data_IF_610594880936
#
_entry.id   IF_610594880936
#
_cell.length_a   1.000
_cell.length_b   1.000
_cell.length_c   1.000
_cell.angle_alpha   90.00
_cell.angle_beta   90.00
_cell.angle_gamma   90.00
#
_symmetry.space_group_name_H-M   'P 1'
#
loop_
_entity.id
_entity.type
_entity.pdbx_description
1 polymer ?
#
# COMPACT_ATOMS: atom_id res chain seq x y z
N UNK A 1 10.71 9.07 42.96
CA UNK A 1 10.51 7.57 43.04
C UNK A 1 9.99 7.59 41.28
N UNK A 2 11.73 7.69 40.72
CA UNK A 2 11.61 7.49 39.35
C UNK A 2 11.03 6.09 38.79
N UNK A 3 9.79 6.01 37.85
CA UNK A 3 9.59 4.86 37.05
C UNK A 3 10.52 4.92 36.02
N UNK A 4 11.35 3.65 35.72
CA UNK A 4 12.06 3.54 34.42
C UNK A 4 10.80 3.21 33.37
N UNK A 5 10.80 3.63 32.20
CA UNK A 5 10.11 2.94 31.34
C UNK A 5 10.56 1.97 30.26
N UNK A 6 11.02 0.66 30.85
CA UNK A 6 11.46 -0.15 29.45
C UNK A 6 10.55 -0.16 28.38
N UNK A 7 10.93 0.31 27.45
CA UNK A 7 10.26 0.24 25.92
C UNK A 7 11.65 -0.69 25.30
N UNK A 8 11.47 -2.04 25.90
CA UNK A 8 12.30 -2.68 24.44
C UNK A 8 11.73 -3.55 23.66
N UNK A 9 11.06 -3.20 22.79
CA UNK A 9 10.14 -3.64 21.95
C UNK A 9 11.02 -4.58 20.97
N UNK A 10 11.41 -5.88 21.36
CA UNK A 10 12.28 -6.70 20.40
C UNK A 10 11.21 -6.91 18.76
N UNK A 11 12.57 -7.16 17.70
CA UNK A 11 11.70 -7.36 16.53
C UNK A 11 10.84 -8.78 16.46
N UNK A 12 11.20 -9.75 17.58
CA UNK A 12 10.61 -10.71 18.17
C UNK A 12 8.61 -10.48 18.44
N UNK A 13 8.42 -9.45 18.74
CA UNK A 13 6.71 -9.15 18.95
C UNK A 13 6.28 -9.16 17.63
N UNK A 14 6.50 -9.40 16.88
CA UNK A 14 5.60 -8.89 15.51
C UNK A 14 5.75 -10.27 14.92
N UNK A 15 5.84 -11.49 15.39
CA UNK A 15 5.53 -12.77 14.80
C UNK A 15 3.94 -13.22 14.70
N UNK A 16 4.34 -13.23 13.19
CA UNK A 16 2.67 -13.78 12.84
C UNK A 16 2.68 -15.40 13.38
N UNK A 17 1.72 -16.23 13.66
CA UNK A 17 1.55 -17.57 13.57
C UNK A 17 1.86 -18.35 12.59
N UNK A 18 1.97 -19.25 12.21
CA UNK A 18 2.57 -20.28 11.36
C UNK A 18 2.03 -20.48 10.55
N UNK A 19 1.88 -19.80 9.17
CA UNK A 19 1.38 -19.95 7.97
C UNK A 19 0.55 -20.91 7.34
N UNK A 20 -0.90 -21.01 7.58
CA UNK A 20 -1.64 -21.35 6.91
C UNK A 20 -1.69 -20.78 5.30
N UNK A 21 -1.85 -21.39 4.43
CA UNK A 21 -2.59 -20.74 3.26
C UNK A 21 -3.78 -20.40 3.49
N UNK A 22 -4.45 -19.32 2.83
CA UNK A 22 -5.63 -18.82 3.11
C UNK A 22 -6.22 -18.55 1.72
N UNK A 23 -7.34 -18.53 1.07
CA UNK A 23 -7.59 -17.96 -0.36
C UNK A 23 -8.59 -17.21 -0.11
N UNK A 24 -8.65 -16.11 -0.70
CA UNK A 24 -9.94 -14.87 -0.53
C UNK A 24 -9.79 -14.62 -2.11
N UNK A 25 -11.20 -14.74 -1.98
CA UNK A 25 -11.69 -13.80 -3.39
C UNK A 25 -12.15 -12.10 -3.21
N UNK A 26 -11.65 -11.25 -3.57
CA UNK A 26 -11.75 -9.52 -4.01
C UNK A 26 -12.41 -9.33 -5.09
N UNK A 27 -13.37 -8.75 -4.85
CA UNK A 27 -14.43 -8.36 -5.80
C UNK A 27 -13.88 -6.04 -5.26
N UNK A 28 -13.27 -5.51 -6.51
CA UNK A 28 -13.52 -4.37 -6.28
C UNK A 28 -14.14 -3.55 -7.48
N UNK A 29 -15.08 -3.02 -7.13
CA UNK A 29 -16.36 -1.59 -8.07
C UNK A 29 -15.56 -0.58 -7.24
N UNK A 30 -15.14 0.14 -9.08
CA UNK A 30 -14.91 1.83 -8.94
C UNK A 30 -15.48 2.66 -9.83
N UNK A 31 -15.47 3.66 -10.20
CA UNK A 31 -15.57 4.38 -11.54
C UNK A 31 -15.97 5.84 -10.93
N UNK A 32 -16.67 6.49 -11.85
CA UNK A 32 -16.92 7.55 -11.71
C UNK A 32 -18.58 7.73 -12.84
N UNK A 33 -18.93 8.63 -12.02
CA UNK A 33 -20.36 9.00 -12.83
C UNK A 33 -20.47 10.23 -12.77
N UNK A 34 -20.77 11.12 -13.93
CA UNK A 34 -20.86 12.19 -14.91
C UNK A 34 -22.36 12.86 -14.77
N UNK A 35 -22.27 14.04 -14.02
CA UNK A 35 -23.33 14.88 -14.25
C UNK A 35 -24.58 15.62 -15.28
N UNK A 36 -23.23 15.46 -15.93
CA UNK A 36 -23.44 15.99 -18.07
C UNK A 36 -23.07 14.91 -19.02
N UNK A 37 -22.83 13.64 -18.26
CA UNK A 37 -21.96 12.76 -19.17
C UNK A 37 -20.12 13.34 -19.58
N UNK A 38 -20.19 11.93 -19.66
CA UNK A 38 -18.64 12.18 -20.81
C UNK A 38 -18.54 11.59 -21.97
N UNK A 39 -17.93 12.90 -22.20
CA UNK A 39 -17.78 12.52 -24.25
C UNK A 39 -16.96 11.01 -24.44
N UNK A 40 -15.59 11.28 -24.16
CA UNK A 40 -14.71 9.71 -23.86
C UNK A 40 -13.92 10.26 -22.51
N UNK A 41 -13.25 8.92 -22.47
CA UNK A 41 -12.54 8.61 -21.58
C UNK A 41 -10.79 7.66 -21.50
N UNK A 42 -10.04 7.85 -21.21
CA UNK A 42 -8.41 7.08 -21.40
C UNK A 42 -8.06 6.85 -19.60
N UNK A 43 -8.19 5.26 -19.26
CA UNK A 43 -7.82 4.95 -17.77
C UNK A 43 -7.22 3.91 -18.15
N UNK A 44 -6.55 3.38 -16.74
CA UNK A 44 -5.55 2.55 -16.64
C UNK A 44 -5.79 2.25 -15.75
N UNK A 45 -6.03 1.24 -15.21
CA UNK A 45 -6.73 0.39 -13.84
C UNK A 45 -5.32 -0.72 -13.66
N UNK A 46 -4.94 -0.06 -11.80
CA UNK A 46 -3.76 -1.40 -11.22
C UNK A 46 -5.12 -2.14 -10.24
N UNK A 47 -5.73 -2.98 -10.61
CA UNK A 47 -6.22 -4.13 -9.74
C UNK A 47 -6.23 -5.63 -10.19
N UNK A 48 -5.69 -6.05 -10.81
CA UNK A 48 -5.26 -7.34 -10.77
C UNK A 48 -4.18 -7.81 -10.01
N UNK A 49 -3.72 -8.46 -8.94
CA UNK A 49 -3.33 -8.83 -8.11
C UNK A 49 -2.05 -9.61 -8.67
N UNK A 50 -1.01 -9.48 -8.02
CA UNK A 50 0.48 -10.20 -8.42
C UNK A 50 1.02 -11.26 -8.12
N UNK A 51 1.47 -12.36 -8.87
CA UNK A 51 1.91 -13.61 -8.59
C UNK A 51 3.40 -13.50 -7.75
N UNK A 52 3.83 -13.91 -6.76
CA UNK A 52 4.94 -13.87 -5.62
C UNK A 52 4.95 -14.62 -4.97
N UNK A 53 6.14 -15.14 -4.64
CA UNK A 53 6.49 -16.27 -3.66
C UNK A 53 5.88 -16.85 -2.78
N UNK A 54 4.62 -15.47 -2.30
CA UNK A 54 4.30 -15.63 -0.82
C UNK A 54 2.50 -15.59 -1.45
N UNK A 55 2.08 -15.53 -2.71
CA UNK A 55 0.64 -15.12 -3.20
C UNK A 55 0.59 -15.25 -4.71
N UNK A 56 -0.11 -16.42 -4.42
CA UNK A 56 -0.80 -16.94 -6.27
C UNK A 56 -2.21 -16.30 -6.61
N UNK A 57 -1.92 -16.02 -7.81
CA UNK A 57 -3.32 -15.62 -8.30
C UNK A 57 -3.83 -16.79 -9.24
N UNK A 58 -4.66 -16.93 -8.11
CA UNK A 58 -5.63 -18.26 -9.03
C UNK A 58 -6.54 -17.83 -10.32
N UNK A 59 -7.24 -16.99 -10.60
CA UNK A 59 -8.24 -16.06 -10.85
C UNK A 59 -8.01 -14.74 -11.17
N UNK A 60 -8.10 -13.80 -12.35
CA UNK A 60 -8.23 -12.84 -11.88
C UNK A 60 -9.04 -12.30 -13.00
N UNK A 61 -10.29 -11.32 -13.50
CA UNK A 61 -10.78 -10.72 -14.48
C UNK A 61 -11.16 -9.24 -14.16
N UNK A 62 -10.58 -8.25 -14.90
CA UNK A 62 -11.14 -7.19 -14.97
C UNK A 62 -12.54 -6.66 -16.11
N UNK A 63 -13.35 -6.43 -15.53
CA UNK A 63 -14.94 -6.16 -16.56
C UNK A 63 -14.97 -4.36 -16.63
N UNK A 64 -15.18 -4.05 -17.62
CA UNK A 64 -15.33 -2.28 -17.92
C UNK A 64 -16.75 -2.29 -18.50
N UNK A 65 -17.54 -1.05 -18.18
CA UNK A 65 -18.74 -0.73 -18.52
C UNK A 65 -18.77 1.04 -18.64
N UNK A 66 -18.86 1.51 -19.62
CA UNK A 66 -19.70 0.81 -21.00
C UNK A 66 -18.42 -0.33 -21.43
N UNK A 67 -18.70 -1.18 -21.83
CA UNK A 67 -18.11 -2.11 -22.96
C UNK A 67 -17.13 -1.80 -23.60
N UNK A 68 -15.81 -1.73 -23.30
CA UNK A 68 -14.50 -0.75 -24.19
C UNK A 68 -13.49 -2.03 -24.43
N UNK A 69 -12.62 -1.54 -25.33
CA UNK A 69 -11.62 -2.36 -26.14
C UNK A 69 -10.82 -2.00 -24.89
N UNK A 70 -9.43 -3.03 -24.40
CA UNK A 70 -8.85 -3.10 -23.39
C UNK A 70 -7.51 -3.85 -23.43
N UNK A 71 -6.22 -3.93 -23.32
CA UNK A 71 -5.06 -4.11 -23.11
C UNK A 71 -4.75 -4.56 -21.84
N UNK A 72 -4.11 -5.58 -21.73
CA UNK A 72 -3.10 -5.59 -20.81
C UNK A 72 -1.75 -5.38 -20.93
N UNK A 73 -1.21 -4.80 -20.06
CA UNK A 73 0.74 -4.67 -20.04
C UNK A 73 1.15 -5.07 -18.32
N UNK A 74 2.34 -4.70 -18.30
CA UNK A 74 3.24 -4.79 -17.32
C UNK A 74 4.33 -3.16 -17.28
N UNK A 75 3.95 -2.64 -16.26
CA UNK A 75 4.43 -1.03 -15.99
C UNK A 75 5.91 -1.62 -15.63
N UNK A 76 6.47 -0.45 -15.32
CA UNK A 76 7.82 -0.54 -15.08
C UNK A 76 7.93 -0.84 -13.31
N UNK A 77 7.10 -0.75 -12.49
CA UNK A 77 7.41 -1.85 -11.45
C UNK A 77 6.76 -2.79 -11.80
N UNK A 78 6.30 -3.68 -12.45
CA UNK A 78 6.31 -4.90 -12.74
C UNK A 78 4.40 -4.94 -12.65
N UNK A 79 3.61 -4.13 -12.03
CA UNK A 79 2.27 -4.00 -12.29
C UNK A 79 1.65 -4.07 -13.26
N UNK A 80 0.50 -5.24 -13.00
CA UNK A 80 -0.43 -5.76 -14.45
C UNK A 80 -1.25 -4.04 -14.04
N UNK A 81 -1.42 -3.79 -15.67
CA UNK A 81 -1.90 -3.02 -16.18
C UNK A 81 -3.25 -3.25 -17.12
N UNK A 82 -4.64 -2.62 -16.77
CA UNK A 82 -5.45 -2.83 -17.79
C UNK A 82 -5.63 -1.25 -18.38
N UNK A 83 -5.34 -1.36 -19.71
CA UNK A 83 -5.74 0.08 -20.18
C UNK A 83 -7.13 0.11 -21.12
N UNK A 84 -7.53 0.99 -21.05
CA UNK A 84 -8.81 0.80 -21.87
C UNK A 84 -9.41 2.25 -22.25
N UNK A 85 -10.00 2.43 -23.41
CA UNK A 85 -10.63 3.57 -24.08
C UNK A 85 -12.10 3.48 -24.28
N UNK A 86 -12.91 4.24 -23.71
CA UNK A 86 -14.48 4.68 -23.81
C UNK A 86 -14.52 5.85 -24.69
N UNK A 87 -15.18 5.67 -26.30
CA UNK A 87 -14.99 6.68 -27.28
C UNK A 87 -16.61 6.92 -27.23
N UNK A 88 -17.37 6.30 -26.68
CA UNK A 88 -18.72 6.80 -27.09
C UNK A 88 -19.26 7.70 -25.61
N UNK A 89 -20.06 8.57 -25.91
CA UNK A 89 -21.19 9.23 -24.91
C UNK A 89 -21.27 8.37 -23.75
N UNK A 90 -21.16 8.70 -22.82
CA UNK A 90 -21.65 8.34 -21.66
C UNK A 90 -21.86 8.55 -20.29
N UNK A 91 -22.71 8.49 -19.29
CA UNK A 91 -22.66 9.06 -18.22
C UNK A 91 -22.13 8.31 -16.79
N UNK A 92 -22.07 7.37 -17.18
CA UNK A 92 -20.71 6.25 -15.95
C UNK A 92 -19.86 5.58 -16.26
N UNK A 93 -18.80 5.42 -15.94
CA UNK A 93 -17.61 4.17 -16.05
C UNK A 93 -17.76 3.60 -14.93
N UNK A 94 -17.66 2.49 -15.14
CA UNK A 94 -17.56 1.27 -13.93
C UNK A 94 -16.76 0.38 -14.22
N UNK A 95 -15.73 0.00 -13.30
CA UNK A 95 -14.16 -0.96 -13.41
C UNK A 95 -14.53 -2.32 -12.46
N UNK A 96 -14.84 -3.38 -12.82
CA UNK A 96 -15.00 -4.02 -11.41
C UNK A 96 -13.98 -5.20 -11.89
N UNK A 97 -13.33 -5.57 -10.69
CA UNK A 97 -11.96 -5.98 -10.66
C UNK A 97 -12.48 -7.65 -9.73
N UNK A 98 -12.51 -8.68 -10.32
CA UNK A 98 -12.88 -10.02 -9.03
C UNK A 98 -11.56 -10.88 -9.55
N UNK A 99 -10.88 -11.35 -8.28
CA UNK A 99 -9.75 -12.29 -8.18
C UNK A 99 -9.73 -12.63 -7.30
N UNK A 100 -9.44 -13.50 -7.06
CA UNK A 100 -9.35 -15.04 -6.23
C UNK A 100 -8.08 -15.45 -6.35
N UNK A 101 -7.48 -14.96 -4.84
CA UNK A 101 -5.86 -15.36 -4.49
C UNK A 101 -5.09 -16.43 -3.10
N UNK A 102 -4.50 -16.99 -3.03
CA UNK A 102 -4.03 -17.88 -2.34
C UNK A 102 -2.90 -17.08 -1.82
N UNK A 103 -2.51 -17.11 -0.45
CA UNK A 103 -1.63 -16.43 0.30
C UNK A 103 -0.85 -17.52 0.93
N UNK A 104 -0.02 -17.71 1.39
CA UNK A 104 1.26 -18.44 2.10
C UNK A 104 2.21 -17.59 2.09
N UNK A 105 2.37 -16.97 3.32
CA UNK A 105 3.36 -15.80 3.98
C UNK A 105 4.36 -16.52 4.31
N UNK A 106 5.74 -16.17 3.60
CA UNK A 106 6.88 -17.11 4.35
C UNK A 106 7.89 -16.25 5.36
N UNK A 107 8.45 -16.80 6.17
CA UNK A 107 9.15 -15.97 6.97
C UNK A 107 10.15 -15.54 6.41
N UNK A 108 11.43 -14.18 6.28
CA UNK A 108 12.07 -13.86 5.71
C UNK A 108 13.23 -14.59 5.95
N UNK A 109 13.83 -15.72 6.30
CA UNK A 109 15.09 -16.18 6.90
C UNK A 109 16.82 -15.35 6.36
N UNK A 110 16.88 -14.34 5.87
CA UNK A 110 17.93 -13.75 5.80
C UNK A 110 18.11 -12.81 7.02
N UNK A 111 19.61 -12.76 7.26
CA UNK A 111 20.48 -12.11 8.54
C UNK A 111 20.14 -10.36 8.19
N UNK A 112 19.96 -9.74 9.18
CA UNK A 112 19.63 -8.61 9.22
C UNK A 112 20.98 -7.38 8.79
N UNK A 113 21.02 -6.80 8.17
CA UNK A 113 22.23 -6.16 7.51
C UNK A 113 22.62 -4.92 9.07
N UNK A 114 23.65 -4.37 8.31
CA UNK A 114 24.36 -3.49 8.91
C UNK A 114 24.50 -2.23 8.37
N UNK A 115 24.12 -1.20 8.98
CA UNK A 115 24.43 0.30 8.15
C UNK A 115 25.52 0.51 6.91
N UNK A 116 26.66 -0.24 7.39
CA UNK A 116 27.23 0.02 5.76
C UNK A 116 26.73 -0.69 4.82
N UNK A 117 26.18 -1.88 4.95
CA UNK A 117 25.71 -2.85 3.99
C UNK A 117 24.48 -2.08 2.58
N UNK A 118 24.30 -1.10 3.57
CA UNK A 118 23.39 -0.10 2.78
C UNK A 118 23.96 0.50 1.61
N UNK A 119 24.97 0.72 1.79
CA UNK A 119 25.69 1.78 0.69
C UNK A 119 25.88 0.37 -0.86
N UNK A 120 25.77 -0.44 -0.93
CA UNK A 120 26.39 -1.76 -1.71
C UNK A 120 24.54 -1.97 -2.28
N UNK A 121 23.88 -1.43 -1.78
CA UNK A 121 21.96 -1.46 -2.81
C UNK A 121 22.06 -0.08 -3.19
N UNK A 122 22.56 0.83 -2.67
CA UNK A 122 22.15 2.21 -2.49
C UNK A 122 21.75 2.75 -4.19
N UNK A 123 22.74 1.88 -5.44
CA UNK A 123 22.67 2.52 -6.58
C UNK A 123 21.07 1.33 -7.43
N UNK A 124 21.36 0.08 -7.47
CA UNK A 124 20.41 -0.80 -7.28
C UNK A 124 18.91 -0.77 -6.95
N UNK A 125 18.83 0.10 -6.04
CA UNK A 125 17.19 0.56 -5.19
C UNK A 125 17.09 2.07 -5.32
N UNK A 126 17.99 2.93 -5.95
CA UNK A 126 18.10 4.37 -6.04
C UNK A 126 16.80 4.71 -6.05
N UNK A 127 15.79 4.54 -6.89
CA UNK A 127 14.38 4.58 -7.03
C UNK A 127 13.75 4.82 -5.43
N UNK A 128 13.74 3.87 -4.78
CA UNK A 128 13.28 3.82 -3.41
C UNK A 128 14.08 4.27 -1.97
N UNK A 129 15.18 5.36 -2.60
CA UNK A 129 15.46 6.69 -1.99
C UNK A 129 14.90 7.91 -2.02
N UNK A 130 14.45 7.92 -3.30
CA UNK A 130 13.75 9.07 -3.53
C UNK A 130 13.38 9.74 -2.45
N UNK A 131 12.93 11.11 -1.64
CA UNK A 131 12.35 11.65 -0.92
C UNK A 131 12.04 13.24 -1.70
N UNK A 132 11.01 12.52 -2.74
CA UNK A 132 9.73 13.43 -3.21
C UNK A 132 8.96 14.32 -1.82
N UNK A 133 7.97 15.20 -2.78
CA UNK A 133 7.23 16.04 -2.29
C UNK A 133 6.15 15.61 -1.26
N UNK A 134 5.80 14.34 -1.52
CA UNK A 134 4.69 13.59 -1.15
C UNK A 134 5.09 12.75 0.31
N UNK A 135 6.74 11.98 0.37
CA UNK A 135 7.09 11.01 1.23
C UNK A 135 7.93 12.07 2.26
N UNK A 136 8.48 13.11 1.79
CA UNK A 136 9.58 14.21 2.80
C UNK A 136 8.72 14.59 3.90
N UNK A 137 9.43 13.68 4.98
CA UNK A 137 8.87 13.91 6.81
C UNK A 137 8.79 15.68 7.03
N UNK A 138 7.93 15.84 7.80
CA UNK A 138 7.91 16.98 8.52
C UNK A 138 8.82 17.37 9.65
N UNK A 139 9.00 18.14 9.80
CA UNK A 139 10.64 18.89 10.40
C UNK A 139 10.86 18.46 11.74
N UNK A 140 9.67 18.43 12.40
CA UNK A 140 9.36 18.16 13.61
C UNK A 140 9.58 16.46 13.74
N UNK A 141 9.42 15.61 13.11
CA UNK A 141 9.52 14.10 12.63
C UNK A 141 10.89 14.06 12.43
N UNK A 142 11.96 15.02 11.29
CA UNK A 142 12.98 14.92 10.93
C UNK A 142 13.88 15.06 12.14
N UNK A 143 13.79 15.49 13.58
CA UNK A 143 14.26 15.51 14.64
C UNK A 143 14.43 14.23 15.94
N UNK A 144 13.64 13.97 15.55
CA UNK A 144 12.84 12.42 16.40
C UNK A 144 13.38 11.34 15.51
N UNK A 145 13.98 11.04 14.01
CA UNK A 145 14.01 9.85 13.30
C UNK A 145 15.70 10.10 13.48
N UNK A 146 16.32 11.74 13.65
CA UNK A 146 17.70 11.71 13.66
C UNK A 146 17.75 11.16 15.61
N UNK A 147 17.32 11.46 16.05
CA UNK A 147 18.03 10.72 17.69
C UNK A 147 17.27 9.17 17.48
N UNK A 148 16.36 9.10 16.46
CA UNK A 148 16.08 7.38 16.79
C UNK A 148 17.19 6.59 15.88
N UNK A 149 18.09 7.04 14.93
CA UNK A 149 18.44 6.64 13.92
C UNK A 149 20.08 6.50 14.74
N UNK A 150 20.47 8.03 15.84
CA UNK A 150 21.44 7.58 16.70
C UNK A 150 21.66 6.87 17.61
N UNK A 151 20.37 6.16 18.28
CA UNK A 151 20.13 4.89 18.94
C UNK A 151 19.73 3.44 18.52
N UNK A 152 19.87 3.82 17.28
CA UNK A 152 19.37 1.97 16.75
C UNK A 152 21.11 1.51 16.08
N UNK A 153 21.41 0.62 16.34
CA UNK A 153 22.33 -0.23 16.03
C UNK A 153 22.52 -0.79 14.33
N UNK A 154 21.31 -1.55 14.07
CA UNK A 154 21.00 -1.39 12.86
C UNK A 154 20.03 -1.01 11.97
N UNK A 155 19.75 -1.04 10.77
CA UNK A 155 18.75 -0.59 9.76
C UNK A 155 17.32 -1.22 10.20
N UNK A 156 16.87 -2.25 10.55
CA UNK A 156 15.85 -3.16 11.09
C UNK A 156 15.36 -2.77 12.40
N UNK A 157 16.52 -2.21 13.57
CA UNK A 157 15.64 -1.59 14.42
C UNK A 157 15.48 -0.22 14.26
N UNK A 158 15.96 0.56 13.83
CA UNK A 158 15.44 1.86 12.89
C UNK A 158 14.33 1.33 12.42
N UNK A 159 14.02 0.52 11.27
CA UNK A 159 12.59 0.97 11.06
C UNK A 159 11.61 0.52 11.81
N UNK A 160 11.91 -0.56 12.62
CA UNK A 160 10.81 -1.15 14.12
C UNK A 160 10.44 0.54 14.86
N UNK A 161 11.75 0.89 15.17
CA UNK A 161 11.52 2.16 15.66
C UNK A 161 10.70 3.58 15.10
N UNK A 162 10.64 3.61 13.85
CA UNK A 162 9.55 4.63 12.97
C UNK A 162 8.18 3.85 12.44
N UNK A 163 8.13 2.38 13.03
CA UNK A 163 6.61 2.07 12.36
C UNK A 163 6.12 2.27 13.87
N UNK A 164 6.85 2.31 15.24
CA UNK A 164 6.01 2.75 16.28
C UNK A 164 5.84 4.52 16.63
N UNK A 165 6.93 5.15 16.06
CA UNK A 165 6.81 6.50 15.91
C UNK A 165 5.67 7.39 15.31
N UNK A 166 5.54 6.25 13.85
CA UNK A 166 4.66 7.02 12.95
C UNK A 166 3.14 6.28 13.41
N UNK A 167 2.94 4.98 14.33
CA UNK A 167 1.46 4.38 14.08
C UNK A 167 0.96 5.32 15.67
N UNK A 168 1.88 5.63 16.42
CA UNK A 168 1.57 6.38 17.67
C UNK A 168 0.73 7.58 17.51
N UNK A 169 1.39 8.42 16.51
CA UNK A 169 1.19 9.53 16.31
C UNK A 169 0.08 10.07 15.09
N UNK A 170 -0.02 8.90 14.03
CA UNK A 170 -1.20 9.48 13.33
C UNK A 170 -2.16 8.17 13.50
N UNK A 171 -3.30 9.11 13.74
CA UNK A 171 -4.44 8.45 13.68
C UNK A 171 -4.75 8.25 12.58
N UNK A 172 -5.95 6.83 12.36
CA UNK A 172 -6.43 6.51 11.37
C UNK A 172 -7.98 7.21 11.25
N UNK A 173 -8.38 8.05 10.47
CA UNK A 173 -9.14 9.26 10.37
C UNK A 173 -9.57 9.08 8.57
N UNK A 174 -10.93 8.65 8.18
CA UNK A 174 -11.64 9.00 6.92
C UNK A 174 -11.65 10.16 6.82
N UNK A 175 -11.51 10.52 5.42
CA UNK A 175 -11.69 11.79 5.16
C UNK A 175 -11.16 13.12 5.80
N UNK A 176 -10.22 12.89 6.67
CA UNK A 176 -9.38 14.51 7.02
C UNK A 176 -8.41 14.52 5.82
N UNK A 177 -7.93 13.51 4.80
CA UNK A 177 -6.80 14.03 4.11
C UNK A 177 -7.45 13.95 2.83
N UNK A 178 -6.97 14.42 1.64
CA UNK A 178 -7.18 13.79 0.19
C UNK A 178 -6.04 12.93 -0.66
N UNK A 179 -6.18 11.80 -2.14
CA UNK A 179 -5.00 11.46 -2.26
C UNK A 179 -3.94 12.79 -2.32
N UNK A 180 -4.11 14.17 -2.43
CA UNK A 180 -2.83 14.97 -2.47
C UNK A 180 -2.26 15.20 -1.51
N UNK A 181 -2.84 15.03 -0.28
CA UNK A 181 -2.21 14.95 1.04
C UNK A 181 -0.59 14.22 1.27
N UNK A 182 -0.02 15.61 1.37
CA UNK A 182 1.61 14.93 1.82
C UNK A 182 1.66 14.14 3.23
N UNK A 183 2.95 13.61 3.32
CA UNK A 183 3.25 12.90 4.93
C UNK A 183 3.70 13.98 5.68
N UNK A 184 3.52 15.27 5.38
CA UNK A 184 4.35 15.92 6.21
C UNK A 184 2.65 17.18 6.90
N UNK A 185 1.98 17.30 5.66
CA UNK A 185 0.45 17.56 6.25
C UNK A 185 0.05 16.54 6.99
N UNK A 186 -0.23 15.04 6.45
CA UNK A 186 -1.00 14.40 7.34
C UNK A 186 -0.13 14.07 9.01
N UNK A 187 1.01 14.74 9.11
CA UNK A 187 2.19 14.31 10.23
C UNK A 187 1.44 16.08 10.65
N UNK A 188 1.41 17.03 10.57
CA UNK A 188 0.92 17.88 11.06
C UNK A 188 -0.36 17.94 11.39
N UNK A 189 -1.17 17.61 10.62
CA UNK A 189 -2.65 16.94 11.24
C UNK A 189 -2.89 16.00 12.16
N UNK A 190 -2.18 15.05 12.15
CA UNK A 190 -2.05 14.07 13.57
C UNK A 190 -2.81 12.96 13.46
N UNK A 191 -3.47 13.16 11.97
CA UNK A 191 -3.99 12.03 11.70
C UNK A 191 -4.28 11.94 9.80
N UNK A 192 -5.11 10.22 9.31
CA UNK A 192 -5.26 10.26 7.70
C UNK A 192 -5.55 8.62 7.55
N UNK A 193 -5.34 8.63 6.41
CA UNK A 193 -5.63 6.93 6.05
C UNK A 193 -4.53 6.03 5.42
N UNK A 194 -4.88 4.97 5.24
CA UNK A 194 -3.50 3.54 5.27
C UNK A 194 -2.30 4.74 4.21
N UNK A 195 -2.90 5.28 3.13
CA UNK A 195 -2.20 5.92 2.12
C UNK A 195 -0.65 7.03 2.78
N UNK A 196 -1.77 7.80 3.77
CA UNK A 196 -0.61 8.88 4.56
C UNK A 196 0.13 8.42 5.56
N UNK A 197 0.04 7.46 6.38
CA UNK A 197 0.95 6.56 7.16
C UNK A 197 1.78 5.88 6.26
N UNK A 198 1.44 4.86 5.62
CA UNK A 198 2.79 4.18 4.58
C UNK A 198 3.91 6.00 3.94
N UNK A 199 3.34 6.58 3.07
CA UNK A 199 4.06 7.42 2.76
C UNK A 199 4.96 8.35 4.04
N UNK A 200 4.49 8.71 4.85
CA UNK A 200 5.46 9.03 6.51
C UNK A 200 6.49 7.89 6.64
N UNK A 201 5.83 6.52 6.59
CA UNK A 201 6.80 5.34 7.35
C UNK A 201 7.89 5.71 6.01
N UNK A 202 7.42 5.63 4.69
CA UNK A 202 8.42 6.01 3.56
C UNK A 202 9.40 6.77 3.68
N UNK A 203 8.73 8.28 3.55
CA UNK A 203 9.91 9.23 3.95
C UNK A 203 10.83 8.96 5.32
N UNK A 204 10.19 8.30 6.14
CA UNK A 204 11.59 8.30 7.50
C UNK A 204 12.36 7.31 7.16
N UNK A 205 12.43 6.18 6.51
CA UNK A 205 12.60 5.47 6.08
C UNK A 205 14.02 5.74 5.04
N UNK A 206 13.46 6.40 4.28
CA UNK A 206 14.39 6.74 3.08
C UNK A 206 15.28 7.68 3.73
N UNK A 207 14.92 8.65 4.30
CA UNK A 207 15.98 9.71 5.24
C UNK A 207 17.08 9.07 5.65
N UNK A 208 17.00 7.66 6.18
CA UNK A 208 17.48 7.05 6.66
C UNK A 208 18.98 6.32 5.86
N UNK A 209 18.62 6.49 4.58
CA UNK A 209 19.45 5.42 3.67
C UNK A 209 18.74 4.20 3.28
N UNK A 210 17.80 3.61 3.89
CA UNK A 210 16.80 2.44 3.44
C UNK A 210 16.08 2.41 2.74
N UNK A 211 16.25 1.76 1.57
CA UNK A 211 15.48 1.54 0.24
C UNK A 211 14.19 1.27 0.32
N UNK A 212 13.02 2.04 0.21
CA UNK A 212 11.57 1.54 0.66
C UNK A 212 10.29 1.72 -0.01
N UNK A 213 9.98 1.13 -0.44
CA UNK A 213 8.53 0.77 -1.40
C UNK A 213 6.95 0.99 -0.93
N UNK A 214 6.11 1.79 -1.91
CA UNK A 214 5.40 1.76 -1.80
C UNK A 214 4.23 0.24 -1.62
N UNK A 215 3.04 -0.29 -1.32
CA UNK A 215 2.61 -1.43 -1.41
C UNK A 215 0.58 -0.78 -1.47
N UNK A 216 0.28 -1.24 -2.61
CA UNK A 216 -0.95 -1.23 -3.00
C UNK A 216 -1.94 -2.25 -2.87
N UNK A 217 -2.54 -2.61 -2.48
CA UNK A 217 -3.57 -3.91 -2.45
C UNK A 217 -4.85 -4.13 -1.93
N UNK A 218 -5.46 -5.48 -1.01
CA UNK A 218 -6.35 -5.44 -0.33
C UNK A 218 -5.97 -5.84 0.92
N UNK A 219 -6.75 -5.59 1.85
CA UNK A 219 -6.93 -5.91 3.38
C UNK A 219 -8.44 -7.00 3.65
N UNK A 220 -8.23 -8.17 4.24
CA UNK A 220 -9.51 -8.70 4.92
C UNK A 220 -9.86 -7.95 6.66
N UNK A 221 -10.66 -7.16 6.70
CA UNK A 221 -11.00 -6.40 8.22
C UNK A 221 -10.77 -7.30 9.01
N UNK A 222 -10.95 -8.63 9.14
CA UNK A 222 -11.33 -9.27 10.20
C UNK A 222 -9.77 -9.81 10.31
N UNK A 223 -9.69 -10.32 11.76
CA UNK A 223 -8.64 -10.40 12.65
C UNK A 223 -8.37 -12.20 12.20
N UNK A 224 -9.50 -12.89 11.97
CA UNK A 224 -10.26 -14.42 12.03
C UNK A 224 -11.35 -14.40 11.04
N UNK A 225 -10.90 -14.05 9.62
CA UNK A 225 -11.80 -13.95 8.56
C UNK A 225 -12.66 -15.84 8.38
N UNK A 226 -13.89 -15.78 8.47
CA UNK A 226 -15.26 -16.66 8.73
C UNK A 226 -14.93 -17.31 6.87
N UNK A 227 -14.70 -18.54 6.47
CA UNK A 227 -15.11 -18.96 5.63
C UNK A 227 -16.65 -19.06 4.83
N UNK A 228 -16.51 -18.31 3.78
CA UNK A 228 -17.80 -18.31 2.99
C UNK A 228 -18.45 -16.90 3.42
N UNK A 229 -18.25 -15.88 4.41
CA UNK A 229 -18.29 -14.77 4.80
C UNK A 229 -17.76 -13.85 3.96
N UNK A 230 -18.90 -12.89 3.07
CA UNK A 230 -18.14 -11.55 2.17
C UNK A 230 -18.34 -10.43 3.31
N UNK A 231 -17.63 -9.59 3.37
CA UNK A 231 -17.02 -8.39 4.23
C UNK A 231 -16.70 -7.56 3.08
N UNK A 232 -17.31 -6.01 3.96
CA UNK A 232 -17.25 -5.02 2.86
C UNK A 232 -15.30 -4.69 3.50
N UNK A 233 -14.71 -4.34 2.38
CA UNK A 233 -13.22 -4.53 2.58
C UNK A 233 -12.91 -3.16 2.47
N UNK A 234 -11.69 -2.53 2.13
CA UNK A 234 -11.18 -1.91 1.62
C UNK A 234 -9.85 -1.79 0.94
N UNK A 235 -9.24 -0.97 -0.09
CA UNK A 235 -7.98 -0.92 -0.74
C UNK A 235 -7.35 -0.60 0.22
N UNK A 236 -6.28 -1.03 0.32
CA UNK A 236 -5.18 -0.66 1.60
C UNK A 236 -3.81 -0.61 1.15
N UNK A 237 -3.12 -0.06 1.96
CA UNK A 237 -1.50 0.57 1.80
C UNK A 237 -0.73 0.30 2.40
N UNK A 238 0.11 -0.42 2.48
CA UNK A 238 1.74 -0.94 3.66
C UNK A 238 2.81 -0.37 2.89
N UNK A 239 3.96 -0.72 3.53
CA UNK A 239 4.98 -0.66 2.48
C UNK A 239 6.07 -2.27 2.91
N UNK A 240 7.06 -1.85 2.13
CA UNK A 240 7.87 -2.67 2.00
C UNK A 240 9.67 -2.21 2.25
N UNK A 241 10.08 -2.95 2.73
CA UNK A 241 11.80 -2.11 3.29
C UNK A 241 12.67 -3.06 3.44
N UNK A 242 14.02 -2.49 2.78
CA UNK A 242 15.43 -3.59 2.65
C UNK A 242 15.90 -3.72 4.22
N UNK A 243 15.62 -4.64 4.32
CA UNK A 243 17.10 -5.43 5.10
C UNK A 243 17.72 -6.58 4.85
N UNK A 244 18.27 -6.57 4.00
CA UNK A 244 18.80 -7.89 3.44
C UNK A 244 18.40 -8.74 2.52
N UNK A 245 16.76 -8.44 2.43
CA UNK A 245 15.49 -8.67 1.46
C UNK A 245 14.46 -7.70 1.85
N UNK A 246 13.66 -7.96 0.68
CA UNK A 246 12.28 -6.78 1.23
C UNK A 246 11.69 -7.23 2.12
N UNK A 247 11.05 -6.98 3.54
CA UNK A 247 10.45 -6.74 4.47
C UNK A 247 8.89 -5.89 4.42
N UNK A 248 8.12 -6.58 4.59
CA UNK A 248 6.70 -6.20 4.46
C UNK A 248 6.49 -5.37 6.42
N UNK A 249 5.92 -4.41 5.99
CA UNK A 249 5.05 -3.62 7.39
C UNK A 249 3.82 -2.93 6.93
N UNK A 250 2.98 -3.40 7.77
CA UNK A 250 1.76 -2.50 7.76
C UNK A 250 1.77 -1.39 8.84
N UNK A 251 1.59 -0.53 8.90
CA UNK A 251 2.25 0.67 9.43
C UNK A 251 0.72 1.36 10.64
N UNK A 252 -0.13 1.14 9.70
CA UNK A 252 -1.24 1.54 9.87
C UNK A 252 -1.88 0.17 10.90
N UNK A 253 -1.83 -0.71 10.76
CA UNK A 253 -2.39 -1.82 11.68
C UNK A 253 -1.01 -2.23 12.77
N UNK A 254 -0.13 -1.73 12.67
CA UNK A 254 1.13 -2.24 13.39
C UNK A 254 1.32 -4.04 12.89
N UNK A 255 1.12 -4.16 11.93
CA UNK A 255 1.40 -6.09 11.51
C UNK A 255 2.34 -6.30 10.72
N UNK A 256 3.31 -7.28 10.97
CA UNK A 256 3.89 -7.62 9.39
C UNK A 256 2.60 -8.47 8.34
N UNK A 257 2.54 -7.42 7.15
CA UNK A 257 1.43 -8.54 6.05
C UNK A 257 1.71 -10.39 6.33
N UNK A 258 0.27 -10.25 6.06
CA UNK A 258 0.11 -11.81 5.82
C UNK A 258 -0.81 -12.56 4.95
N UNK A 259 -1.83 -13.51 5.51
CA UNK A 259 -2.42 -13.88 4.51
C UNK A 259 -3.63 -13.20 4.61
N UNK A 260 -4.06 -12.50 4.80
CA UNK A 260 -4.93 -11.51 4.69
C UNK A 260 -5.07 -10.24 3.90
N UNK A 261 -3.26 -10.20 3.21
CA UNK A 261 -2.79 -9.26 2.80
C UNK A 261 -3.25 -9.67 1.49
N UNK A 262 -3.50 -8.35 0.50
CA UNK A 262 -3.79 -9.59 -1.52
C UNK A 262 -2.95 -8.13 -1.63
N UNK A 263 -1.62 -8.51 -2.31
CA UNK A 263 -0.85 -7.26 -2.92
C UNK A 263 -1.25 -7.38 -4.52
N UNK A 264 -1.33 -6.07 -4.68
CA UNK A 264 -1.51 -5.58 -6.30
C UNK A 264 -0.63 -4.73 -6.98
N UNK A 265 -0.42 -3.95 -6.32
CA UNK A 265 1.00 -2.95 -7.00
C UNK A 265 2.05 -2.62 -6.10
N UNK A 266 3.27 -2.23 -6.89
CA UNK A 266 4.03 -2.01 -5.84
C UNK A 266 4.76 -0.76 -6.71
N UNK A 267 5.56 0.61 -5.98
CA UNK A 267 6.10 1.38 -6.58
C UNK A 267 6.42 2.39 -5.36
N UNK A 268 6.95 3.62 -5.64
CA UNK A 268 7.84 4.70 -4.97
C UNK A 268 6.60 5.59 -3.79
N UNK A 269 5.53 5.17 -4.35
CA UNK A 269 4.16 6.16 -3.63
C UNK A 269 2.86 5.84 -4.17
N UNK A 270 2.10 6.67 -4.13
CA UNK A 270 0.24 6.00 -4.31
C UNK A 270 0.56 6.43 -5.72
N UNK A 271 1.20 7.91 -6.38
CA UNK A 271 1.44 7.74 -7.52
C UNK A 271 1.69 7.37 -8.96
N UNK A 272 2.45 6.14 -8.23
CA UNK A 272 2.64 5.07 -9.32
C UNK A 272 1.93 3.56 -9.16
N UNK A 273 1.32 3.52 -8.18
CA UNK A 273 -0.16 2.59 -7.62
C UNK A 273 -1.68 2.39 -7.80
N UNK A 274 -2.01 3.71 -8.64
CA UNK A 274 -3.33 4.41 -8.00
C UNK A 274 -4.64 3.03 -9.01
N UNK A 275 -5.13 2.64 -8.29
CA UNK A 275 -6.04 1.83 -8.18
C UNK A 275 -6.97 1.74 -9.93
N UNK A 276 -6.97 2.93 -10.11
CA UNK A 276 -7.92 3.81 -10.76
C UNK A 276 -7.35 5.08 -11.15
N UNK A 277 -6.73 5.46 -12.80
CA UNK A 277 -6.52 6.40 -12.77
C UNK A 277 -6.82 6.46 -14.49
N UNK A 278 -7.20 7.97 -15.05
CA UNK A 278 -7.49 7.91 -16.41
C UNK A 278 -8.02 9.74 -16.44
N UNK A 279 -7.92 9.95 -17.41
CA UNK A 279 -8.69 11.22 -17.82
C UNK A 279 -9.84 11.51 -19.03
N UNK A 280 -10.86 12.30 -18.93
CA UNK A 280 -11.98 12.24 -19.45
C UNK A 280 -12.37 13.69 -19.85
N UNK A 281 -13.05 13.98 -20.77
CA UNK A 281 -13.60 14.99 -21.48
C UNK A 281 -15.41 15.18 -20.56
N UNK A 282 -15.51 15.78 -20.01
CA UNK A 282 -16.93 16.13 -19.39
C UNK A 282 -17.38 17.47 -19.15
N UNK A 283 -18.03 18.16 -19.53
CA UNK A 283 -18.63 19.51 -19.14
C UNK A 283 -19.13 20.18 -17.60
N UNK A 284 -19.52 18.28 -17.15
CA UNK A 284 -19.74 18.90 -15.72
C UNK A 284 -18.96 18.48 -14.50
N UNK A 285 -19.19 17.64 -13.37
CA UNK A 285 -18.87 17.42 -12.15
C UNK A 285 -18.68 16.00 -12.85
N UNK A 286 -18.04 15.16 -11.81
CA UNK A 286 -17.63 13.98 -11.48
C UNK A 286 -17.67 13.17 -10.21
N UNK A 287 -18.24 11.99 -10.34
CA UNK A 287 -18.15 11.49 -8.54
C UNK A 287 -17.73 10.25 -8.94
N UNK A 288 -16.59 10.16 -7.59
CA UNK A 288 -15.81 8.96 -7.36
C UNK A 288 -16.51 7.68 -6.74
N UNK A 289 -16.74 6.32 -6.97
CA UNK A 289 -17.37 5.52 -6.45
C UNK A 289 -16.36 4.36 -6.29
N UNK A 290 -15.94 3.71 -5.21
CA UNK A 290 -15.48 2.97 -4.65
C UNK A 290 -16.15 1.86 -3.78
N UNK A 291 -16.04 0.62 -4.48
CA UNK A 291 -16.45 -0.66 -3.02
C UNK A 291 -15.56 -1.67 -3.39
N UNK A 292 -15.34 -2.56 -1.75
CA UNK A 292 -14.48 -3.57 -2.05
C UNK A 292 -15.16 -4.46 -1.08
N UNK A 293 -14.75 -5.71 -1.77
CA UNK A 293 -15.95 -6.53 -0.93
C UNK A 293 -14.32 -7.98 -0.91
N UNK A 294 -14.14 -8.62 -0.03
CA UNK A 294 -13.60 -9.44 0.15
C UNK A 294 -14.42 -10.76 1.04
N UNK A 295 -13.87 -11.59 0.33
CA UNK A 295 -14.60 -13.49 1.09
C UNK A 295 -13.15 -14.45 1.15
N UNK A 296 -13.35 -14.84 2.39
CA UNK A 296 -12.90 -16.42 2.64
C UNK A 296 -13.13 -17.52 2.34
N UNK A 297 -12.66 -17.72 0.86
CA UNK A 297 -13.03 -18.94 0.23
C UNK A 297 -12.49 -20.21 1.13
N UNK A 298 -11.09 -20.66 1.75
CA UNK A 298 -10.81 -21.52 3.03
C UNK A 298 -9.47 -21.03 3.49
#
# INVERSE_FOLDING_TARGET
MQGQVQGQGSASQWQSGSPRPMQLRVRHTTGFTYAEGAEASYNEARMTPLTTSDQVVLRSRVEVSPTAWSQEYRDYWGTVVTAFEVHEPHDALTVVATSTVESTPHAVDVAPVEWADLAAVADEWCEFLVLDPWVRPHDDLGAQLDALQASSDTPGEYAVGVFGLVHDHLRYLPGVTQVSTTAAEAWEAGAGVCQDVAHATLGALRRAGIPARYVSGYLHPSAEPVVGETVEGESHAWVEYWDGDWRGFDPTNAVVPGDRHVLVARGRGYGDCPPLRGIYSTPGASELFVSVEVTRLR
#
